data_IF_424518687097
#
_entry.id   IF_424518687097
#
_cell.length_a   1.000
_cell.length_b   1.000
_cell.length_c   1.000
_cell.angle_alpha   90.00
_cell.angle_beta   90.00
_cell.angle_gamma   90.00
#
_symmetry.space_group_name_H-M   'P 1'
#
loop_
_entity.id
_entity.type
_entity.pdbx_description
1 polymer ?
#
# COMPACT_ATOMS: atom_id res chain seq x y z
N UNK A 1 26.91 6.73 24.77
CA UNK A 1 27.38 7.07 23.16
C UNK A 1 26.82 7.10 21.66
N UNK A 2 26.81 7.94 21.03
CA UNK A 2 26.29 8.20 19.69
C UNK A 2 27.54 7.72 18.80
N UNK A 3 27.12 6.51 17.64
CA UNK A 3 27.77 5.67 17.24
C UNK A 3 28.31 7.21 16.01
N UNK A 4 29.74 6.94 15.84
CA UNK A 4 30.64 7.63 15.25
C UNK A 4 30.40 6.80 13.66
N UNK A 5 30.01 7.85 12.89
CA UNK A 5 30.07 7.23 10.96
C UNK A 5 28.99 7.11 10.59
N UNK A 6 28.39 7.97 10.65
CA UNK A 6 27.26 8.15 9.17
C UNK A 6 27.45 9.95 8.66
N UNK A 7 28.97 10.02 9.05
CA UNK A 7 28.96 11.29 8.10
C UNK A 7 30.02 11.08 6.93
N UNK A 8 28.79 11.58 5.94
CA UNK A 8 29.02 11.51 4.28
C UNK A 8 30.39 11.71 4.14
N UNK A 9 30.85 11.07 3.95
CA UNK A 9 32.37 10.44 3.87
C UNK A 9 33.35 11.84 2.68
N UNK A 10 32.55 12.20 1.62
CA UNK A 10 33.58 13.20 0.88
C UNK A 10 31.91 14.59 0.25
N UNK A 11 32.09 15.71 0.77
CA UNK A 11 31.05 17.02 0.25
C UNK A 11 31.39 16.79 -1.83
N UNK A 12 30.82 15.69 -1.90
CA UNK A 12 29.73 15.77 -3.47
C UNK A 12 29.49 17.32 -3.74
N UNK A 13 29.91 17.90 -4.22
CA UNK A 13 29.33 19.09 -4.74
C UNK A 13 27.78 18.97 -4.94
N UNK A 14 26.79 19.45 -4.82
CA UNK A 14 25.40 19.06 -4.34
C UNK A 14 24.90 19.41 -5.80
N UNK A 15 24.61 18.64 -7.02
CA UNK A 15 24.10 18.86 -8.11
C UNK A 15 22.78 18.96 -8.40
N UNK A 16 22.38 20.28 -8.59
CA UNK A 16 21.20 20.07 -8.69
C UNK A 16 20.50 20.32 -10.65
N UNK A 17 20.14 19.26 -11.14
CA UNK A 17 19.60 19.15 -12.31
C UNK A 17 18.41 19.71 -12.46
N UNK A 18 18.35 20.29 -13.80
CA UNK A 18 16.49 20.86 -14.22
C UNK A 18 15.70 20.19 -14.26
N UNK A 19 14.43 20.13 -14.17
CA UNK A 19 13.33 19.17 -14.37
C UNK A 19 12.26 19.90 -14.98
N UNK A 20 11.53 19.25 -16.14
CA UNK A 20 10.70 19.61 -16.95
C UNK A 20 9.26 20.49 -15.63
N UNK A 21 8.99 21.47 -15.81
CA UNK A 21 8.15 22.17 -14.76
C UNK A 21 6.70 22.59 -15.61
N UNK A 22 6.97 22.63 -17.58
CA UNK A 22 6.10 23.41 -18.70
C UNK A 22 6.28 22.88 -19.79
N UNK A 23 5.25 22.83 -20.44
CA UNK A 23 5.70 22.71 -22.00
C UNK A 23 5.28 24.06 -22.89
N UNK A 24 6.26 24.83 -23.42
CA UNK A 24 6.11 25.86 -24.31
C UNK A 24 4.92 25.90 -25.40
N UNK A 25 3.94 26.32 -25.38
CA UNK A 25 2.76 26.38 -26.15
C UNK A 25 2.66 26.56 -27.52
N UNK A 26 3.98 27.22 -28.29
CA UNK A 26 3.80 27.64 -28.99
C UNK A 26 4.89 26.75 -30.62
N UNK A 27 5.62 26.01 -29.62
CA UNK A 27 6.83 25.36 -29.68
C UNK A 27 6.73 23.57 -29.85
N UNK A 28 6.08 23.20 -28.61
CA UNK A 28 6.02 22.13 -28.35
C UNK A 28 7.23 21.62 -27.29
N UNK A 29 7.96 23.01 -27.25
CA UNK A 29 9.57 22.92 -25.88
C UNK A 29 9.44 22.31 -24.63
N UNK A 30 10.04 21.54 -24.61
CA UNK A 30 10.10 21.34 -22.70
C UNK A 30 10.72 22.73 -22.10
N UNK A 31 9.73 23.38 -21.15
CA UNK A 31 10.67 24.31 -20.38
C UNK A 31 11.05 23.52 -19.19
N UNK A 32 12.30 24.18 -19.02
CA UNK A 32 13.14 23.25 -17.52
C UNK A 32 13.71 24.11 -16.59
N UNK A 33 13.90 23.63 -15.36
CA UNK A 33 13.96 24.78 -14.09
C UNK A 33 15.12 23.76 -13.71
N UNK A 34 16.05 24.64 -12.63
CA UNK A 34 16.58 24.20 -11.60
C UNK A 34 15.88 23.33 -10.17
N UNK A 35 16.76 22.29 -9.70
CA UNK A 35 15.76 22.09 -8.40
C UNK A 35 16.64 23.01 -6.97
N UNK A 36 17.52 23.51 -7.46
CA UNK A 36 18.11 24.47 -6.28
C UNK A 36 17.44 25.44 -5.37
N UNK A 37 17.05 25.43 -3.92
CA UNK A 37 15.96 25.52 -3.59
C UNK A 37 16.47 27.43 -3.85
N UNK A 38 17.89 27.89 -3.46
CA UNK A 38 18.79 29.02 -3.32
C UNK A 38 18.50 29.78 -4.41
N UNK A 39 18.00 28.92 -5.39
CA UNK A 39 17.34 29.81 -6.70
C UNK A 39 16.61 29.65 -7.10
N UNK A 40 15.29 28.88 -6.32
CA UNK A 40 14.08 29.54 -6.87
C UNK A 40 13.37 29.96 -5.46
N UNK A 41 12.06 31.30 -6.87
CA UNK A 41 11.30 32.37 -6.09
C UNK A 41 10.69 31.41 -4.79
N UNK A 42 10.27 32.25 -3.76
CA UNK A 42 9.47 31.46 -2.40
C UNK A 42 8.59 32.75 -2.51
N UNK A 43 7.49 32.90 -1.61
CA UNK A 43 6.67 33.96 -0.88
C UNK A 43 7.39 34.72 0.04
N UNK A 44 9.04 34.57 -0.11
CA UNK A 44 9.37 35.39 1.25
C UNK A 44 10.31 36.16 -0.07
N UNK A 45 11.00 35.75 -1.08
CA UNK A 45 11.93 36.31 -1.86
C UNK A 45 11.48 36.09 -3.29
N UNK A 46 10.81 36.87 -4.26
CA UNK A 46 11.10 37.19 -5.60
C UNK A 46 11.93 37.08 -6.32
N UNK A 47 12.81 35.99 -6.91
CA UNK A 47 13.92 36.03 -7.86
C UNK A 47 13.87 35.94 -9.21
N UNK A 48 12.09 36.10 -9.52
CA UNK A 48 12.06 36.19 -10.84
C UNK A 48 11.97 34.69 -11.59
N UNK A 49 12.18 33.94 -11.03
CA UNK A 49 12.42 32.39 -11.43
C UNK A 49 11.50 31.14 -11.05
N UNK A 50 10.89 29.85 -11.15
CA UNK A 50 10.12 29.20 -10.64
C UNK A 50 10.30 29.27 -9.44
N UNK A 51 8.27 28.98 -9.09
CA UNK A 51 7.99 29.06 -7.37
C UNK A 51 9.20 27.87 -6.91
N UNK A 52 9.03 27.70 -5.59
CA UNK A 52 9.97 26.61 -4.99
C UNK A 52 8.72 25.58 -5.20
N UNK A 53 7.36 26.18 -4.91
CA UNK A 53 6.05 25.14 -5.01
C UNK A 53 5.44 24.74 -5.78
N UNK A 54 6.58 25.37 -7.75
CA UNK A 54 5.99 24.41 -8.29
C UNK A 54 5.85 23.36 -8.55
N UNK A 55 5.13 22.37 -9.18
CA UNK A 55 4.97 21.25 -9.12
C UNK A 55 5.19 20.49 -10.34
N UNK A 56 6.40 19.37 -10.33
CA UNK A 56 6.71 18.71 -11.38
C UNK A 56 6.48 17.09 -11.31
N UNK A 57 6.49 16.48 -12.64
CA UNK A 57 5.75 15.14 -12.73
C UNK A 57 6.82 14.02 -13.15
N UNK A 58 6.27 12.97 -12.96
CA UNK A 58 7.03 11.79 -12.82
C UNK A 58 6.40 10.29 -13.26
N UNK A 59 7.10 9.85 -14.27
CA UNK A 59 5.97 8.65 -14.60
C UNK A 59 6.43 7.63 -12.81
N UNK A 60 5.37 6.58 -12.64
CA UNK A 60 4.99 5.99 -11.73
C UNK A 60 6.89 5.03 -11.12
N UNK A 61 7.09 4.38 -12.17
CA UNK A 61 8.18 3.30 -12.20
C UNK A 61 9.34 4.35 -11.58
N UNK A 62 9.01 5.81 -11.38
CA UNK A 62 10.27 6.17 -10.41
C UNK A 62 10.30 5.67 -8.63
N UNK A 63 8.91 5.01 -8.95
CA UNK A 63 9.05 4.39 -7.51
C UNK A 63 9.46 3.09 -7.06
N UNK A 64 9.65 2.37 -8.30
CA UNK A 64 9.87 0.63 -8.45
C UNK A 64 11.89 0.47 -7.45
N UNK A 65 12.64 1.04 -7.67
CA UNK A 65 13.84 0.94 -7.17
C UNK A 65 13.31 1.11 -5.64
N UNK A 66 12.70 2.65 -5.24
CA UNK A 66 11.90 2.36 -3.40
C UNK A 66 11.63 1.27 -3.15
N UNK A 67 10.62 0.43 -3.79
CA UNK A 67 9.31 -0.29 -3.25
C UNK A 67 10.01 -1.55 -3.40
N UNK A 68 11.03 -1.53 -4.30
CA UNK A 68 11.84 -3.50 -4.04
C UNK A 68 12.90 -3.58 -3.04
N UNK A 69 12.68 -2.53 -2.10
CA UNK A 69 13.76 -2.47 -0.91
C UNK A 69 13.26 -2.09 0.29
N UNK A 70 11.94 -2.70 0.75
CA UNK A 70 11.24 -2.21 1.83
C UNK A 70 11.89 -2.45 2.91
N UNK A 71 12.99 -3.05 3.49
CA UNK A 71 13.91 -2.90 4.51
C UNK A 71 14.29 -1.47 4.96
N UNK A 72 14.54 -0.83 3.82
CA UNK A 72 15.23 0.68 3.49
C UNK A 72 14.22 1.96 3.45
N UNK A 73 13.63 1.42 2.50
CA UNK A 73 12.44 2.75 1.97
C UNK A 73 10.95 1.97 2.52
N UNK A 74 10.36 3.52 2.77
CA UNK A 74 8.77 3.50 2.86
C UNK A 74 8.57 4.29 2.19
N UNK A 75 6.96 3.51 1.23
CA UNK A 75 6.40 4.43 0.25
C UNK A 75 4.39 4.50 0.58
N UNK A 76 4.05 5.74 0.74
CA UNK A 76 2.75 5.67 0.90
C UNK A 76 2.23 6.27 -0.52
N UNK A 77 0.93 6.48 0.18
CA UNK A 77 0.51 7.85 -0.88
C UNK A 77 0.53 9.12 -1.07
N UNK A 78 1.57 9.93 0.62
CA UNK A 78 1.61 10.81 0.26
C UNK A 78 3.08 11.27 0.70
N UNK A 79 3.96 9.99 0.33
CA UNK A 79 5.45 10.59 0.60
C UNK A 79 5.96 8.96 0.50
N UNK A 80 7.75 9.44 0.34
CA UNK A 80 8.81 8.15 -0.16
C UNK A 80 9.83 8.67 1.20
N UNK A 81 10.17 7.51 2.09
CA UNK A 81 11.00 7.86 3.30
C UNK A 81 12.27 7.27 3.51
N UNK A 82 13.19 6.99 4.21
CA UNK A 82 14.46 6.02 4.28
C UNK A 82 15.06 6.09 5.65
N UNK A 83 14.33 4.88 6.57
CA UNK A 83 15.17 5.19 7.70
C UNK A 83 15.24 6.18 8.84
N UNK A 84 14.77 7.21 8.43
CA UNK A 84 14.62 8.46 9.07
C UNK A 84 15.76 9.19 8.66
N UNK A 85 16.24 9.22 7.60
CA UNK A 85 17.34 9.89 6.94
C UNK A 85 17.11 11.32 6.18
N UNK A 86 15.91 10.57 5.37
CA UNK A 86 15.24 11.77 4.50
C UNK A 86 13.17 11.30 4.04
N UNK A 87 12.97 12.33 3.51
CA UNK A 87 11.76 11.96 3.59
C UNK A 87 11.24 12.95 2.16
N UNK A 88 10.64 12.90 1.19
CA UNK A 88 10.06 13.48 0.03
C UNK A 88 8.87 13.50 0.34
N UNK A 89 7.56 14.32 0.34
CA UNK A 89 6.51 14.63 -0.18
C UNK A 89 5.95 13.88 -1.40
N UNK A 90 5.37 13.37 -1.19
CA UNK A 90 4.40 12.96 -3.07
C UNK A 90 2.96 13.02 -3.12
N UNK A 91 2.46 13.17 -4.01
CA UNK A 91 0.92 13.65 -4.07
C UNK A 91 0.94 12.25 -5.36
N UNK A 92 -0.64 11.39 -6.02
CA UNK A 92 -0.46 11.57 -7.38
C UNK A 92 -1.85 11.96 -8.20
N UNK A 93 -1.53 12.55 -8.76
CA UNK A 93 -2.73 13.45 -10.19
C UNK A 93 -4.08 12.18 -10.06
N UNK A 94 -4.40 12.75 -11.13
CA UNK A 94 -5.82 12.16 -11.82
C UNK A 94 -5.33 10.61 -12.74
N UNK A 95 -3.80 11.35 -13.31
CA UNK A 95 -3.48 10.58 -14.33
C UNK A 95 -2.76 9.10 -13.58
N UNK A 96 -2.17 8.99 -12.42
CA UNK A 96 -1.50 8.71 -11.60
C UNK A 96 0.09 8.96 -11.60
N UNK A 97 0.09 9.65 -12.27
CA UNK A 97 1.40 10.65 -11.99
C UNK A 97 1.77 11.06 -10.99
N UNK A 98 3.16 10.49 -10.24
CA UNK A 98 3.65 10.74 -8.75
C UNK A 98 3.85 12.44 -9.26
N UNK A 99 4.20 13.22 -8.22
CA UNK A 99 3.96 14.53 -8.26
C UNK A 99 4.59 15.07 -6.97
N UNK A 100 5.79 15.97 -6.99
CA UNK A 100 6.71 16.61 -5.83
C UNK A 100 6.83 18.17 -6.35
N UNK A 101 7.01 18.53 -5.44
CA UNK A 101 7.22 20.00 -5.61
C UNK A 101 9.04 20.21 -5.93
N UNK A 102 9.02 21.18 -7.05
CA UNK A 102 10.51 21.33 -7.50
C UNK A 102 11.53 21.90 -5.98
N UNK A 103 11.63 22.47 -5.32
CA UNK A 103 12.09 22.69 -4.72
C UNK A 103 12.61 21.52 -3.27
N UNK A 104 11.53 20.96 -3.44
CA UNK A 104 11.56 19.04 -2.00
C UNK A 104 12.91 18.45 -2.89
N UNK A 105 12.77 18.45 -3.99
CA UNK A 105 14.05 17.72 -4.94
C UNK A 105 15.56 18.22 -4.55
N UNK A 106 15.53 19.50 -4.08
CA UNK A 106 16.76 20.12 -4.05
C UNK A 106 17.16 20.06 -2.52
N UNK A 107 16.28 20.34 -1.58
CA UNK A 107 15.85 20.26 -0.24
C UNK A 107 16.21 19.12 0.25
N UNK A 108 14.88 18.10 -0.13
CA UNK A 108 14.56 17.11 0.44
C UNK A 108 15.46 15.85 0.19
N UNK A 109 15.22 15.37 -1.25
CA UNK A 109 15.81 14.28 -2.07
C UNK A 109 17.58 14.42 -1.73
N UNK A 110 18.70 13.34 -1.26
CA UNK A 110 19.85 13.63 -1.54
C UNK A 110 20.11 13.39 -2.93
N UNK A 111 21.56 13.95 -2.97
CA UNK A 111 22.09 14.47 -4.45
C UNK A 111 21.98 13.24 -5.51
N UNK A 112 22.32 12.17 -4.87
CA UNK A 112 22.42 10.79 -5.19
C UNK A 112 21.29 9.93 -6.00
N UNK A 113 20.27 11.06 -5.51
CA UNK A 113 18.80 10.31 -6.05
C UNK A 113 17.92 11.35 -7.06
N UNK A 114 19.11 12.82 -7.01
CA UNK A 114 18.31 13.70 -8.07
C UNK A 114 18.51 13.01 -9.52
N UNK A 115 19.39 12.32 -10.15
CA UNK A 115 19.43 11.94 -11.53
C UNK A 115 18.29 10.41 -11.38
N UNK A 116 18.51 9.91 -10.87
CA UNK A 116 17.28 8.65 -10.84
C UNK A 116 15.71 9.50 -11.13
N UNK A 117 15.41 10.41 -10.24
CA UNK A 117 14.03 10.79 -10.35
C UNK A 117 14.25 11.73 -12.21
N UNK A 118 15.33 12.26 -12.50
CA UNK A 118 15.24 13.08 -13.44
C UNK A 118 15.00 12.22 -14.76
N UNK A 119 15.20 10.68 -14.84
CA UNK A 119 15.07 9.64 -16.07
C UNK A 119 13.72 9.49 -15.92
N UNK A 120 13.09 9.73 -14.76
CA UNK A 120 11.45 9.87 -15.01
C UNK A 120 10.34 11.31 -15.29
N UNK A 121 11.26 12.07 -14.77
CA UNK A 121 10.07 13.45 -15.40
C UNK A 121 9.54 13.74 -16.56
N UNK A 122 8.38 13.98 -16.42
CA UNK A 122 8.01 14.42 -17.51
C UNK A 122 6.98 15.50 -17.77
N UNK A 123 6.56 16.18 -18.62
CA UNK A 123 6.07 17.40 -18.80
C UNK A 123 4.66 17.47 -18.14
N UNK A 124 4.20 18.35 -17.17
CA UNK A 124 2.73 18.44 -16.88
C UNK A 124 1.67 18.04 -17.29
N UNK A 125 0.68 16.83 -16.49
CA UNK A 125 -0.43 16.43 -17.29
C UNK A 125 -1.30 16.55 -16.61
N UNK A 126 -2.58 15.59 -16.96
CA UNK A 126 -3.28 15.30 -15.62
C UNK A 126 -3.60 16.11 -14.76
N UNK A 127 -3.90 17.24 -14.68
CA UNK A 127 -4.25 17.57 -13.61
C UNK A 127 -3.32 17.81 -12.25
N UNK A 128 -3.48 18.28 -11.00
CA UNK A 128 -2.99 17.99 -9.73
C UNK A 128 -3.68 16.92 -9.39
N UNK A 129 -2.73 16.52 -8.32
CA UNK A 129 -3.39 15.98 -6.59
C UNK A 129 -4.24 17.14 -5.33
N UNK A 130 -5.55 17.16 -5.97
CA UNK A 130 -6.51 18.16 -5.67
C UNK A 130 -6.65 18.60 -3.61
N UNK A 131 -6.53 16.95 -3.27
CA UNK A 131 -6.21 16.36 -2.13
C UNK A 131 -5.67 17.49 -0.93
N UNK A 132 -4.02 17.09 -2.16
CA UNK A 132 -3.15 17.63 -1.46
C UNK A 132 -2.58 18.84 -1.47
N UNK A 133 -3.27 19.53 -2.63
CA UNK A 133 -3.38 21.25 -2.51
C UNK A 133 -4.31 21.96 -2.02
N UNK A 134 -5.60 21.17 -1.03
CA UNK A 134 -6.06 21.58 -0.36
C UNK A 134 -5.55 21.82 1.18
N UNK A 135 -5.04 20.68 0.97
CA UNK A 135 -4.23 20.65 2.53
C UNK A 135 -3.08 21.60 2.32
N UNK A 136 -1.81 21.40 1.59
CA UNK A 136 -0.61 21.93 1.44
C UNK A 136 -0.89 23.32 1.55
N UNK A 137 -1.12 23.66 0.30
CA UNK A 137 -1.94 25.19 -0.12
C UNK A 137 -2.88 25.88 0.50
N UNK A 138 -3.95 25.66 0.69
CA UNK A 138 -5.26 26.11 1.38
C UNK A 138 -5.42 25.83 2.45
N UNK A 139 -4.81 25.32 3.44
CA UNK A 139 -4.38 24.93 4.70
C UNK A 139 -5.78 24.23 5.23
N UNK A 140 -7.07 23.67 4.32
CA UNK A 140 -7.83 22.82 4.32
C UNK A 140 -7.62 21.40 5.02
N UNK A 141 -8.43 20.90 6.45
CA UNK A 141 -8.85 19.79 7.22
C UNK A 141 -9.73 19.04 5.89
N UNK A 142 -9.05 18.19 5.22
CA UNK A 142 -9.88 17.14 4.23
C UNK A 142 -9.06 15.72 4.11
N UNK A 143 -9.89 15.02 4.68
CA UNK A 143 -9.44 13.81 4.50
C UNK A 143 -8.95 13.38 2.71
N UNK A 144 -7.92 12.33 2.09
CA UNK A 144 -7.94 12.22 0.89
C UNK A 144 -8.87 11.18 1.06
N UNK A 145 -8.81 10.44 -0.20
CA UNK A 145 -9.46 8.93 -0.73
C UNK A 145 -9.07 8.26 -0.15
N UNK A 146 -9.59 7.15 0.82
CA UNK A 146 -9.22 6.31 1.51
C UNK A 146 -7.95 5.25 1.40
N UNK A 147 -6.38 5.67 1.69
CA UNK A 147 -5.40 4.63 1.44
C UNK A 147 -5.28 2.93 1.45
N UNK A 148 -5.90 2.46 0.08
CA UNK A 148 -5.89 0.65 -0.03
C UNK A 148 -4.84 0.30 1.39
N UNK A 149 -3.61 0.62 1.59
CA UNK A 149 -2.71 -0.06 1.69
C UNK A 149 -3.06 0.13 3.52
N UNK A 150 -3.39 1.46 3.87
CA UNK A 150 -3.36 1.84 5.31
C UNK A 150 -4.78 0.94 5.50
N UNK A 151 -5.98 0.65 4.76
CA UNK A 151 -7.16 0.44 4.90
C UNK A 151 -6.62 -1.01 5.05
N UNK A 152 -6.22 -2.05 4.41
CA UNK A 152 -5.58 -3.21 4.42
C UNK A 152 -5.12 -3.78 6.31
N UNK A 153 -3.74 -3.11 6.43
CA UNK A 153 -3.07 -2.93 7.37
C UNK A 153 -3.87 -3.15 8.77
N UNK A 154 -5.12 -1.84 8.77
CA UNK A 154 -5.95 -1.33 10.19
C UNK A 154 -7.43 -2.61 10.04
N UNK A 155 -7.64 -3.22 8.85
CA UNK A 155 -8.65 -4.26 8.73
C UNK A 155 -7.96 -5.33 8.79
N UNK A 156 -6.65 -5.95 9.06
CA UNK A 156 -5.97 -7.00 9.35
C UNK A 156 -5.76 -7.23 10.77
N UNK A 157 -5.83 -5.55 11.44
CA UNK A 157 -5.40 -5.73 12.55
C UNK A 157 -6.58 -5.74 13.69
N UNK A 158 -7.61 -5.09 13.07
CA UNK A 158 -8.58 -5.40 13.70
C UNK A 158 -9.46 -7.17 13.83
N UNK A 159 -9.23 -7.60 12.43
CA UNK A 159 -9.54 -8.72 12.19
C UNK A 159 -8.86 -9.63 13.01
N UNK A 160 -7.50 -9.62 13.61
CA UNK A 160 -7.10 -10.04 14.49
C UNK A 160 -7.45 -10.17 15.60
N UNK A 161 -7.93 -9.17 16.36
CA UNK A 161 -7.97 -8.71 17.60
C UNK A 161 -9.69 -9.20 17.84
N UNK A 162 -10.51 -8.93 16.79
CA UNK A 162 -11.96 -9.44 16.84
C UNK A 162 -12.12 -11.06 17.00
N UNK A 163 -11.67 -11.77 16.06
CA UNK A 163 -11.54 -13.38 15.91
C UNK A 163 -10.52 -13.72 16.73
N UNK A 164 -9.31 -13.33 17.24
CA UNK A 164 -9.14 -14.35 18.38
C UNK A 164 -9.43 -13.93 19.39
N UNK A 165 -10.16 -13.19 20.28
CA UNK A 165 -11.26 -12.59 21.23
C UNK A 165 -12.08 -13.97 21.54
N UNK A 166 -12.68 -14.19 20.23
CA UNK A 166 -13.80 -15.40 19.82
C UNK A 166 -13.26 -16.65 20.03
N UNK A 167 -11.68 -16.51 19.34
CA UNK A 167 -11.23 -18.05 19.42
C UNK A 167 -10.46 -18.52 20.71
N UNK A 168 -10.51 -17.37 21.61
CA UNK A 168 -9.61 -17.61 23.36
C UNK A 168 -8.39 -17.49 22.34
N UNK A 169 -7.50 -16.93 21.37
CA UNK A 169 -5.83 -17.72 21.19
C UNK A 169 -5.92 -16.14 20.08
N UNK A 170 -4.35 -16.13 19.93
CA UNK A 170 -4.06 -15.40 18.25
C UNK A 170 -4.59 -16.52 16.60
N UNK A 171 -4.88 -15.23 16.45
CA UNK A 171 -5.74 -16.31 15.19
C UNK A 171 -4.55 -16.13 14.01
N UNK A 172 -3.49 -15.37 14.19
CA UNK A 172 -2.13 -15.24 13.24
C UNK A 172 -1.15 -15.66 14.17
N UNK A 173 0.07 -16.25 13.37
CA UNK A 173 1.24 -17.10 13.93
C UNK A 173 1.96 -15.67 14.05
N UNK A 174 3.16 -15.83 14.59
CA UNK A 174 4.76 -14.87 14.91
C UNK A 174 4.95 -14.91 13.63
N UNK A 175 5.26 -13.65 13.07
CA UNK A 175 6.02 -13.37 11.43
C UNK A 175 7.46 -14.24 12.04
N UNK A 176 7.81 -14.42 10.75
CA UNK A 176 9.56 -14.35 10.43
C UNK A 176 9.67 -13.06 9.58
N UNK A 177 10.54 -12.43 10.42
CA UNK A 177 11.21 -10.76 10.21
C UNK A 177 11.20 -10.97 8.76
N UNK A 178 11.55 -10.66 8.04
CA UNK A 178 11.69 -10.78 6.25
C UNK A 178 10.15 -11.04 5.98
N UNK A 179 9.03 -11.69 5.89
CA UNK A 179 8.14 -11.89 5.49
C UNK A 179 7.28 -10.81 6.42
N UNK A 180 7.57 -9.98 7.52
CA UNK A 180 6.89 -8.79 8.00
C UNK A 180 7.31 -7.69 7.08
N UNK A 181 8.56 -7.41 6.83
CA UNK A 181 9.23 -6.78 6.13
C UNK A 181 8.67 -6.50 4.76
N UNK A 182 8.08 -7.43 4.42
CA UNK A 182 7.65 -7.64 2.45
C UNK A 182 6.13 -7.12 2.77
N UNK A 183 5.65 -7.57 4.04
CA UNK A 183 3.98 -7.71 4.05
C UNK A 183 3.77 -5.69 4.59
N UNK A 184 4.62 -5.38 5.51
CA UNK A 184 4.69 -3.70 6.13
C UNK A 184 5.03 -2.73 4.53
N UNK A 185 5.37 -3.39 3.66
CA UNK A 185 6.29 -2.80 2.27
C UNK A 185 5.13 -2.98 1.31
N UNK A 186 4.02 -3.54 1.91
CA UNK A 186 2.87 -4.05 0.73
C UNK A 186 2.80 -1.88 0.12
N UNK A 187 2.67 -1.89 -1.37
CA UNK A 187 2.40 -0.61 -1.96
C UNK A 187 1.10 -1.07 -3.03
N UNK A 188 0.82 -0.10 -3.64
CA UNK A 188 0.10 -0.06 -5.22
C UNK A 188 0.87 0.03 -6.39
N UNK A 189 1.02 -1.14 -7.19
CA UNK A 189 2.19 -1.28 -8.73
C UNK A 189 2.38 0.01 -8.95
N UNK A 190 3.58 0.04 -9.33
CA UNK A 190 3.91 1.44 -9.88
C UNK A 190 4.09 0.90 -11.62
N UNK A 191 3.94 0.33 -12.14
CA UNK A 191 3.80 -0.64 -13.39
C UNK A 191 2.25 -1.20 -13.13
N UNK A 192 1.95 -1.31 -14.63
CA UNK A 192 0.81 -2.00 -15.57
C UNK A 192 1.33 -3.15 -15.49
N UNK A 193 3.03 -3.60 -15.10
CA UNK A 193 3.19 -4.69 -15.06
C UNK A 193 2.70 -6.05 -14.56
N UNK A 194 2.77 -7.10 -15.57
CA UNK A 194 2.04 -8.46 -14.65
C UNK A 194 3.04 -9.95 -13.46
N UNK A 195 4.33 -8.77 -13.57
CA UNK A 195 5.04 -9.64 -12.58
C UNK A 195 5.39 -8.50 -11.17
N UNK A 196 4.73 -7.26 -11.15
CA UNK A 196 5.03 -6.42 -10.42
C UNK A 196 3.35 -6.70 -9.84
N UNK A 197 2.34 -6.97 -10.18
CA UNK A 197 1.05 -7.34 -9.56
C UNK A 197 1.38 -8.70 -8.77
N UNK A 198 1.51 -9.54 -9.68
CA UNK A 198 1.86 -11.41 -9.10
C UNK A 198 2.49 -11.44 -8.08
N UNK A 199 3.75 -10.29 -7.95
CA UNK A 199 4.39 -10.26 -6.55
C UNK A 199 3.71 -9.49 -5.47
N UNK A 200 3.32 -8.54 -5.51
CA UNK A 200 2.48 -7.71 -4.90
C UNK A 200 0.97 -9.00 -4.10
N UNK A 201 0.32 -10.02 -5.00
CA UNK A 201 -0.85 -11.18 -4.53
C UNK A 201 0.06 -11.83 -4.00
N UNK A 202 1.41 -12.48 -4.22
CA UNK A 202 2.04 -13.38 -3.27
C UNK A 202 1.96 -13.19 -1.79
N UNK A 203 2.49 -11.93 -1.86
CA UNK A 203 2.51 -10.88 -0.46
C UNK A 203 1.64 -10.67 0.24
N UNK A 204 0.80 -10.08 -0.34
CA UNK A 204 -0.58 -9.75 -0.02
C UNK A 204 -1.59 -11.30 0.79
N UNK A 205 -1.68 -12.22 -0.08
CA UNK A 205 -1.88 -13.35 0.39
C UNK A 205 -1.01 -14.47 1.22
N UNK A 206 0.13 -13.93 1.69
CA UNK A 206 0.68 -14.78 2.45
C UNK A 206 0.28 -13.95 3.69
N UNK A 207 0.49 -12.58 3.98
CA UNK A 207 0.23 -11.84 5.11
C UNK A 207 -1.40 -12.51 5.60
N UNK A 208 -2.45 -12.44 4.48
CA UNK A 208 -3.77 -11.96 4.79
C UNK A 208 -4.01 -13.94 5.25
N UNK A 209 -3.73 -15.00 4.44
CA UNK A 209 -4.32 -15.82 4.35
C UNK A 209 -3.41 -16.93 4.96
N UNK A 210 -1.51 -16.93 4.69
CA UNK A 210 -1.21 -18.39 5.34
C UNK A 210 -0.61 -18.16 6.49
N UNK A 211 -0.35 -17.07 6.86
CA UNK A 211 -0.27 -16.59 8.26
C UNK A 211 -1.11 -16.73 9.21
N UNK A 212 -2.71 -17.43 8.95
CA UNK A 212 -3.53 -17.32 9.74
C UNK A 212 -2.87 -19.10 10.46
N UNK A 213 -3.41 -18.81 11.93
CA UNK A 213 -3.42 -20.09 12.63
C UNK A 213 -4.85 -20.90 12.19
N UNK A 214 -4.51 -21.84 11.85
CA UNK A 214 -5.89 -23.04 11.54
C UNK A 214 -6.30 -23.26 12.53
N UNK A 215 -5.75 -23.84 13.67
CA UNK A 215 -5.92 -24.58 14.65
C UNK A 215 -7.05 -23.29 15.62
N UNK A 216 -6.79 -21.67 15.41
CA UNK A 216 -7.32 -21.33 15.79
C UNK A 216 -8.32 -20.47 15.19
N UNK A 217 -8.47 -21.29 13.93
CA UNK A 217 -9.88 -20.43 13.38
C UNK A 217 -10.54 -22.10 13.41
N UNK A 218 -10.14 -22.90 13.65
CA UNK A 218 -10.90 -24.39 13.81
C UNK A 218 -11.87 -24.35 15.30
N UNK A 219 -11.33 -23.42 15.82
CA UNK A 219 -12.12 -23.35 17.59
C UNK A 219 -13.55 -22.36 17.44
N UNK A 220 -13.39 -21.82 16.44
CA UNK A 220 -14.43 -21.04 16.25
C UNK A 220 -15.78 -21.51 16.23
N UNK A 221 -16.96 -21.33 16.79
CA UNK A 221 -17.60 -21.97 16.80
C UNK A 221 -18.55 -22.06 15.31
N UNK A 222 -19.19 -23.35 15.48
CA UNK A 222 -19.60 -24.55 14.23
C UNK A 222 -18.72 -24.33 12.86
N UNK A 223 -17.29 -24.14 13.20
CA UNK A 223 -16.20 -24.55 12.27
C UNK A 223 -15.69 -25.85 12.16
N UNK A 224 -15.48 -26.53 10.94
CA UNK A 224 -15.20 -27.76 10.61
C UNK A 224 -13.64 -27.95 10.86
N UNK A 225 -13.27 -28.80 12.25
CA UNK A 225 -12.13 -29.24 13.12
C UNK A 225 -10.85 -29.63 12.00
N UNK A 226 -11.70 -30.25 11.00
CA UNK A 226 -10.10 -30.85 9.68
C UNK A 226 -10.85 -29.73 8.58
N UNK A 227 -11.25 -28.99 8.06
CA UNK A 227 -11.27 -27.92 7.13
C UNK A 227 -10.47 -27.27 7.04
N UNK A 228 -9.93 -27.11 5.58
CA UNK A 228 -9.06 -25.97 5.46
C UNK A 228 -9.62 -24.40 5.94
N UNK A 229 -8.29 -23.50 6.20
CA UNK A 229 -9.00 -21.78 6.71
C UNK A 229 -9.46 -21.44 6.35
N UNK A 230 -9.91 -21.35 4.95
CA UNK A 230 -11.15 -20.30 4.73
C UNK A 230 -12.27 -21.24 4.71
N UNK A 231 -12.46 -22.40 4.95
CA UNK A 231 -13.46 -23.10 4.61
C UNK A 231 -14.08 -23.08 5.85
N UNK A 232 -13.01 -23.33 7.17
CA UNK A 232 -13.18 -23.40 8.62
C UNK A 232 -13.73 -21.69 8.75
N UNK A 233 -13.45 -20.93 8.18
CA UNK A 233 -14.29 -19.56 8.19
C UNK A 233 -15.67 -19.31 7.77
N UNK A 234 -15.67 -20.35 6.31
CA UNK A 234 -16.97 -19.95 5.97
C UNK A 234 -17.97 -21.01 6.87
N UNK A 235 -17.74 -21.98 7.62
CA UNK A 235 -18.29 -22.76 8.07
C UNK A 235 -18.99 -21.89 9.56
N UNK A 236 -17.84 -20.89 10.19
CA UNK A 236 -18.00 -20.28 11.16
C UNK A 236 -19.54 -19.58 11.06
N UNK A 237 -18.93 -18.27 9.79
CA UNK A 237 -19.73 -17.65 9.02
C UNK A 237 -21.51 -18.19 8.91
N UNK A 238 -21.14 -19.14 8.12
CA UNK A 238 -22.69 -19.76 8.00
C UNK A 238 -23.62 -19.95 9.56
N UNK A 239 -23.25 -20.76 10.57
CA UNK A 239 -23.44 -20.96 11.96
C UNK A 239 -24.31 -19.57 12.44
N UNK A 240 -23.02 -18.92 12.29
CA UNK A 240 -23.16 -17.28 12.98
C UNK A 240 -24.11 -16.34 12.41
N UNK A 241 -24.90 -17.07 11.29
CA UNK A 241 -26.13 -16.45 10.47
C UNK A 241 -24.95 -15.16 9.66
N UNK A 242 -24.11 -14.79 9.17
CA UNK A 242 -23.34 -14.15 7.99
C UNK A 242 -23.57 -14.88 6.99
N UNK A 243 -23.45 -13.98 6.01
CA UNK A 243 -23.48 -14.58 4.62
C UNK A 243 -22.06 -14.50 4.07
N UNK A 244 -21.30 -16.04 3.30
CA UNK A 244 -20.21 -16.22 3.04
C UNK A 244 -19.71 -15.79 1.73
N UNK A 245 -20.72 -15.33 0.61
CA UNK A 245 -20.10 -14.47 -0.21
C UNK A 245 -20.09 -13.14 -0.18
N UNK A 246 -19.92 -12.19 0.88
CA UNK A 246 -19.91 -11.44 1.57
C UNK A 246 -18.44 -11.27 2.27
N UNK A 247 -18.90 -12.06 3.44
CA UNK A 247 -17.82 -12.48 4.29
C UNK A 247 -16.29 -13.59 3.74
N UNK A 248 -16.64 -14.38 2.85
CA UNK A 248 -15.17 -15.21 2.98
C UNK A 248 -14.59 -15.42 0.80
N UNK A 249 -15.97 -14.61 -0.08
CA UNK A 249 -15.23 -15.22 -1.14
C UNK A 249 -14.59 -14.15 -1.79
N UNK A 250 -14.20 -12.44 -1.33
CA UNK A 250 -13.08 -11.79 -1.00
C UNK A 250 -11.58 -12.85 -0.50
N UNK A 251 -11.89 -13.65 0.31
CA UNK A 251 -10.39 -14.25 0.42
C UNK A 251 -10.04 -15.38 -0.55
N UNK A 252 -11.27 -15.93 -0.52
CA UNK A 252 -11.28 -17.10 -2.34
C UNK A 252 -10.56 -16.60 -3.23
N UNK A 253 -11.36 -15.99 -3.73
CA UNK A 253 -10.97 -14.77 -4.94
C UNK A 253 -9.15 -14.68 -5.13
N UNK A 254 -8.48 -13.79 -3.88
CA UNK A 254 -7.34 -14.07 -3.72
C UNK A 254 -6.24 -14.82 -3.78
N UNK A 255 -6.79 -16.33 -2.56
CA UNK A 255 -6.23 -17.10 -2.55
C UNK A 255 -6.41 -18.27 -4.22
N UNK A 256 -7.28 -18.20 -4.80
CA UNK A 256 -7.56 -18.58 -6.36
C UNK A 256 -6.49 -17.98 -7.25
N UNK A 257 -6.34 -16.29 -7.18
CA UNK A 257 -5.34 -15.98 -7.74
C UNK A 257 -4.11 -16.53 -7.58
N UNK A 258 -3.52 -16.52 -6.22
CA UNK A 258 -2.33 -16.77 -6.24
C UNK A 258 -2.14 -18.14 -6.86
N UNK A 259 -2.81 -19.38 -6.16
CA UNK A 259 -2.85 -20.59 -6.54
C UNK A 259 -2.60 -21.21 -8.68
N UNK A 260 -3.58 -20.30 -9.13
CA UNK A 260 -3.98 -20.50 -10.22
C UNK A 260 -2.89 -19.36 -10.87
N UNK A 261 -2.00 -19.06 -10.74
CA UNK A 261 -1.34 -18.27 -11.73
C UNK A 261 -0.01 -17.59 -10.91
N UNK A 262 -0.13 -16.62 -9.85
CA UNK A 262 1.17 -15.55 -9.41
C UNK A 262 1.99 -16.50 -8.59
N UNK A 263 1.69 -17.62 -8.18
CA UNK A 263 2.38 -18.54 -7.60
C UNK A 263 3.13 -19.80 -8.45
N UNK A 264 2.19 -20.22 -9.57
CA UNK A 264 2.40 -21.52 -10.40
C UNK A 264 2.18 -20.40 -11.50
N UNK A 265 2.13 -21.73 -12.50
CA UNK A 265 1.80 -21.81 -14.28
C UNK A 265 0.48 -21.14 -13.90
N UNK A 266 0.05 -19.95 -15.28
CA UNK A 266 -1.18 -19.49 -15.11
C UNK A 266 -2.03 -20.45 -15.94
N UNK A 267 -3.71 -21.32 -15.09
CA UNK A 267 -4.30 -21.59 -15.83
C UNK A 267 -5.49 -21.10 -16.20
N UNK A 268 -6.69 -22.09 -16.96
CA UNK A 268 -7.50 -21.86 -17.28
C UNK A 268 -8.67 -20.73 -16.32
N UNK A 269 -8.01 -21.40 -14.42
CA UNK A 269 -8.92 -20.83 -13.32
C UNK A 269 -8.40 -19.51 -13.13
N UNK A 270 -7.05 -18.93 -13.88
CA UNK A 270 -7.03 -17.85 -13.54
C UNK A 270 -7.62 -16.61 -14.12
N UNK A 271 -8.21 -16.98 -15.31
CA UNK A 271 -8.90 -15.96 -15.90
C UNK A 271 -10.42 -16.52 -15.82
N UNK A 272 -10.94 -17.40 -15.18
CA UNK A 272 -11.91 -17.73 -14.56
C UNK A 272 -12.16 -16.75 -13.29
N UNK A 273 -11.09 -16.80 -12.78
CA UNK A 273 -10.88 -16.20 -11.25
C UNK A 273 -11.55 -14.74 -11.66
N UNK A 274 -10.03 -14.35 -12.26
CA UNK A 274 -10.35 -12.95 -12.74
C UNK A 274 -11.80 -12.14 -13.05
N UNK A 275 -12.64 -13.13 -14.26
CA UNK A 275 -13.91 -12.88 -14.54
C UNK A 275 -14.41 -12.90 -13.66
N UNK A 276 -15.14 -14.12 -12.86
CA UNK A 276 -16.02 -13.84 -11.16
C UNK A 276 -15.39 -12.68 -10.66
N UNK A 277 -14.79 -12.63 -10.45
CA UNK A 277 -14.49 -11.20 -9.49
C UNK A 277 -14.36 -9.95 -10.33
N UNK A 278 -15.33 -9.74 -11.64
CA UNK A 278 -15.43 -8.81 -12.38
C UNK A 278 -14.15 -7.92 -12.88
N UNK A 279 -12.53 -8.44 -12.68
CA UNK A 279 -11.31 -7.99 -13.02
C UNK A 279 -10.74 -7.99 -14.26
N UNK A 280 -11.14 -8.69 -14.84
CA UNK A 280 -10.67 -9.33 -16.01
C UNK A 280 -10.73 -8.37 -17.42
N UNK A 281 -11.15 -7.29 -17.46
CA UNK A 281 -11.19 -6.32 -18.41
C UNK A 281 -10.37 -4.69 -17.81
N UNK A 282 -9.47 -4.94 -16.46
CA UNK A 282 -8.83 -4.41 -15.60
C UNK A 282 -7.53 -4.42 -16.44
N UNK A 283 -6.38 -3.61 -15.86
CA UNK A 283 -5.21 -3.79 -16.35
C UNK A 283 -4.68 -4.35 -14.91
N UNK A 284 -3.26 -4.73 -15.67
CA UNK A 284 -2.96 -5.65 -13.66
C UNK A 284 -2.28 -5.04 -12.52
N UNK A 285 -2.30 -3.87 -12.48
CA UNK A 285 -2.15 -3.03 -11.30
C UNK A 285 -3.21 -2.32 -11.01
N UNK A 286 -4.81 -1.97 -11.87
CA UNK A 286 -5.63 -1.82 -11.18
C UNK A 286 -6.92 -3.36 -10.73
N UNK A 287 -6.36 -4.48 -11.16
CA UNK A 287 -6.50 -5.58 -10.48
C UNK A 287 -6.34 -5.93 -9.10
N UNK A 288 -4.98 -5.62 -9.08
CA UNK A 288 -4.26 -5.60 -7.40
C UNK A 288 -4.97 -4.69 -6.77
N UNK A 289 -5.23 -3.37 -7.20
CA UNK A 289 -5.23 -2.43 -6.14
C UNK A 289 -7.26 -2.43 -5.81
N UNK A 290 -7.99 -3.30 -6.72
CA UNK A 290 -9.35 -3.78 -6.63
C UNK A 290 -9.29 -5.02 -5.51
N UNK A 291 -8.28 -5.91 -5.67
CA UNK A 291 -7.97 -7.03 -4.86
C UNK A 291 -7.68 -6.36 -3.65
N UNK A 292 -6.74 -5.35 -3.46
CA UNK A 292 -6.31 -4.99 -2.25
C UNK A 292 -7.50 -4.56 -1.21
N UNK A 293 -8.39 -3.62 -1.80
CA UNK A 293 -9.29 -2.95 -1.38
C UNK A 293 -10.78 -3.92 -1.49
N UNK A 294 -10.73 -4.94 -1.74
CA UNK A 294 -11.72 -5.84 -1.42
C UNK A 294 -11.05 -6.85 -0.24
N UNK A 295 -9.81 -7.03 -0.51
CA UNK A 295 -9.32 -7.67 0.96
C UNK A 295 -9.27 -6.98 2.08
N UNK A 296 -9.34 -5.49 2.23
CA UNK A 296 -9.01 -4.52 3.15
C UNK A 296 -10.67 -4.73 3.77
N UNK A 297 -11.62 -4.73 3.00
CA UNK A 297 -12.63 -4.54 3.13
C UNK A 297 -13.49 -5.94 3.55
N UNK A 298 -13.56 -6.77 3.48
CA UNK A 298 -13.83 -8.08 3.82
C UNK A 298 -12.99 -8.54 5.36
N UNK A 299 -11.70 -8.15 5.17
CA UNK A 299 -11.08 -7.79 6.83
C UNK A 299 -11.62 -7.59 8.05
N UNK A 300 -12.22 -5.59 7.55
CA UNK A 300 -12.87 -5.28 8.05
C UNK A 300 -14.41 -5.72 8.60
N UNK A 301 -15.16 -6.68 7.53
CA UNK A 301 -16.59 -6.58 7.72
C UNK A 301 -16.60 -8.21 8.27
N UNK A 302 -14.98 -8.79 8.47
CA UNK A 302 -15.00 -10.19 9.43
C UNK A 302 -14.74 -9.74 10.54
N UNK A 303 -14.24 -8.52 11.34
CA UNK A 303 -14.07 -7.99 12.30
C UNK A 303 -15.43 -7.78 12.89
N UNK A 304 -16.64 -7.19 11.98
CA UNK A 304 -17.82 -6.21 12.51
C UNK A 304 -18.24 -7.45 12.56
N UNK A 305 -18.00 -8.72 11.66
CA UNK A 305 -18.82 -9.99 12.10
C UNK A 305 -19.20 -10.51 13.60
N UNK A 306 -17.61 -10.88 13.74
CA UNK A 306 -16.73 -11.40 14.92
C UNK A 306 -17.11 -10.05 16.07
N UNK A 307 -17.48 -8.67 16.41
CA UNK A 307 -17.56 -7.99 17.23
C UNK A 307 -19.16 -8.31 17.65
N UNK A 308 -19.66 -8.76 16.66
CA UNK A 308 -21.62 -9.04 16.44
C UNK A 308 -21.51 -10.19 17.77
N UNK A 309 -20.99 -11.05 17.80
CA UNK A 309 -21.01 -12.59 18.38
C UNK A 309 -20.47 -12.56 19.56
N UNK A 310 -21.61 -13.37 20.64
CA UNK A 310 -21.18 -13.50 22.40
C UNK A 310 -19.95 -14.43 22.33
N UNK A 311 -19.36 -13.98 23.19
CA UNK A 311 -18.19 -14.66 23.98
C UNK A 311 -18.93 -15.90 24.44
N UNK A 312 -17.60 -16.39 23.94
CA UNK A 312 -17.97 -18.28 24.56
C UNK A 312 -17.94 -17.84 26.35
N UNK A 313 -19.31 -18.28 26.70
CA UNK A 313 -19.76 -18.20 28.28
C UNK A 313 -18.27 -19.77 28.61
N UNK A 314 -17.86 -19.37 29.51
CA UNK A 314 -16.96 -20.12 30.19
C UNK A 314 -17.86 -20.93 31.03
N UNK A 315 -18.15 -21.84 30.39
CA UNK A 315 -19.26 -23.06 31.32
C UNK A 315 -18.53 -23.19 32.16
N UNK A 316 -18.99 -22.31 33.35
CA UNK A 316 -18.74 -23.40 34.87
C UNK A 316 -18.95 -24.35 34.80
N UNK A 317 -18.07 -24.94 34.94
CA UNK A 317 -18.00 -26.73 35.88
C UNK A 317 -17.88 -26.19 37.14
N UNK A 318 -19.28 -26.41 37.65
CA UNK A 318 -19.37 -26.10 39.29
C UNK A 318 -18.44 -27.59 39.69
N UNK A 319 -17.51 -27.61 40.69
CA UNK A 319 -17.48 -28.92 41.43
C UNK A 319 -18.47 -29.45 42.16
N UNK A 320 -18.34 -30.88 41.94
CA UNK A 320 -19.70 -31.04 42.12
C UNK A 320 -19.79 -31.22 43.84
N UNK A 321 -21.14 -31.56 43.84
CA UNK A 321 -22.38 -32.03 45.02
C UNK A 321 -23.50 -32.80 44.69
N UNK A 322 -23.27 -34.45 45.21
CA UNK A 322 -22.81 -34.76 46.31
C UNK A 322 -22.47 -36.43 45.88
#
# INVERSE_FOLDING_TARGET
>A
SIPVVLARSHPREDRFPEFTIAVDPDTGGKITSTCDPKKLSTYFEDRGTPHYLTQVYFRREVLNRYTSEPSRYHVTSEQLSCLGLWLLPLGRNPEGLIETRLGDLGSKLPSEERDHWLGFNVPPRGGRDETRHRRDILGQWVDGPPDPVSRLLEGRRRFSTSLSRLADRPVYRDWDPADRIAFEGLHLPTSSEQGAADALILTLTKGVIDYLDVKAIRSLPGSDPKAPTINALDAWVKVTGGDPDVLTAPLRILQGLRSAGAAHSRTRDWKATLTRAGLDSLTPDEQFARLLTATADVLEALAQHADGQPERSVSETGPGSA
#
